data_IF_209725377482
#
_entry.id   IF_209725377482
#
_cell.length_a   1.000
_cell.length_b   1.000
_cell.length_c   1.000
_cell.angle_alpha   90.00
_cell.angle_beta   90.00
_cell.angle_gamma   90.00
#
_symmetry.space_group_name_H-M   'P 1'
#
loop_
_entity.id
_entity.type
_entity.pdbx_description
1 polymer ?
#
# COMPACT_ATOMS: atom_id res chain seq x y z
N UNK A 1 -12.42 0.73 6.46
CA UNK A 1 -11.25 0.77 6.67
C UNK A 1 -11.16 1.85 7.69
N UNK A 2 -10.21 1.83 8.57
CA UNK A 2 -10.16 2.40 10.32
C UNK A 2 -10.31 3.65 10.25
N UNK A 3 -9.91 4.80 9.11
CA UNK A 3 -10.30 6.51 9.57
C UNK A 3 -11.48 6.35 9.01
N UNK A 4 -12.41 5.71 8.16
CA UNK A 4 -13.34 6.20 7.71
C UNK A 4 -13.15 6.82 5.77
N UNK A 5 -12.20 7.52 5.35
CA UNK A 5 -11.89 7.96 4.66
C UNK A 5 -12.44 6.94 3.36
N UNK A 6 -12.62 8.11 2.28
CA UNK A 6 -12.81 7.45 0.74
C UNK A 6 -11.90 7.05 0.22
N UNK A 7 -11.33 5.75 -0.65
CA UNK A 7 -10.83 4.89 -1.02
C UNK A 7 -10.34 4.24 -2.00
N UNK A 8 -10.04 4.76 -2.96
CA UNK A 8 -9.93 4.29 -4.61
C UNK A 8 -8.83 2.88 -5.08
N UNK A 9 -9.09 2.00 -5.02
CA UNK A 9 -7.70 1.25 -6.19
C UNK A 9 -7.26 1.43 -7.41
N UNK A 10 -6.00 2.38 -7.66
CA UNK A 10 -5.69 2.87 -8.50
C UNK A 10 -5.28 1.79 -9.13
N UNK A 11 -4.21 1.05 -8.60
CA UNK A 11 -3.08 0.04 -9.68
C UNK A 11 -2.93 -0.93 -8.46
N UNK A 12 -2.78 -2.19 -9.43
CA UNK A 12 -1.48 -3.32 -8.57
C UNK A 12 -0.90 -3.78 -9.80
N UNK A 13 0.41 -3.84 -9.00
CA UNK A 13 1.81 -4.21 -9.90
C UNK A 13 2.69 -5.28 -9.04
N UNK A 14 3.25 -5.91 -9.90
CA UNK A 14 3.77 -7.04 -9.67
C UNK A 14 5.59 -6.59 -9.95
N UNK A 15 6.38 -6.48 -9.18
CA UNK A 15 7.44 -5.63 -9.06
C UNK A 15 8.54 -6.85 -9.06
N UNK A 16 9.52 -7.08 -9.35
CA UNK A 16 10.62 -7.88 -9.82
C UNK A 16 11.66 -6.83 -8.90
N UNK A 17 12.03 -6.83 -7.58
CA UNK A 17 13.36 -6.14 -6.81
C UNK A 17 14.84 -6.81 -7.09
N UNK A 18 15.70 -5.83 -8.00
CA UNK A 18 17.09 -6.71 -7.80
C UNK A 18 17.91 -6.97 -7.08
N UNK A 19 18.25 -8.20 -6.82
CA UNK A 19 19.01 -9.09 -6.16
C UNK A 19 17.77 -10.11 -5.01
N UNK A 20 16.41 -9.94 -5.44
CA UNK A 20 15.75 -10.81 -4.40
C UNK A 20 15.02 -12.18 -5.56
N UNK A 21 14.65 -12.73 -5.15
CA UNK A 21 14.14 -14.04 -5.88
C UNK A 21 12.92 -13.92 -6.67
N UNK A 22 12.31 -13.13 -5.11
CA UNK A 22 10.35 -13.10 -5.19
C UNK A 22 10.02 -11.89 -6.16
N UNK A 23 8.60 -11.99 -6.28
CA UNK A 23 8.04 -10.70 -7.29
C UNK A 23 7.55 -10.27 -5.62
N UNK A 24 7.51 -9.05 -5.49
CA UNK A 24 6.62 -8.29 -4.53
C UNK A 24 5.22 -7.69 -5.61
N UNK A 25 4.11 -7.65 -4.52
CA UNK A 25 2.96 -7.21 -4.95
C UNK A 25 2.80 -5.68 -4.59
N UNK A 26 2.31 -4.87 -5.24
CA UNK A 26 2.30 -3.22 -5.24
C UNK A 26 0.92 -2.94 -4.97
N UNK A 27 0.43 -2.65 -4.17
CA UNK A 27 -1.34 -2.33 -3.84
C UNK A 27 -1.58 -0.27 -4.23
N UNK A 28 -1.65 0.01 -5.21
CA UNK A 28 -1.58 1.57 -4.87
C UNK A 28 -2.89 2.22 -5.08
N UNK A 29 -3.23 3.04 -4.20
CA UNK A 29 -4.16 3.50 -4.03
C UNK A 29 -4.67 5.19 -3.86
N UNK A 30 -5.97 5.84 -4.21
CA UNK A 30 -6.00 7.08 -4.19
C UNK A 30 -6.65 7.45 -2.90
N UNK A 31 -6.24 8.34 -1.67
CA UNK A 31 -6.78 8.05 -0.26
C UNK A 31 -7.18 10.23 0.07
N UNK A 32 -8.10 10.74 -0.69
CA UNK A 32 -7.91 12.26 -0.55
C UNK A 32 -7.93 12.68 0.85
N UNK A 33 -8.53 11.66 2.10
CA UNK A 33 -8.26 11.80 3.37
C UNK A 33 -6.60 12.71 3.91
N UNK A 34 -5.96 11.96 2.92
CA UNK A 34 -4.04 11.84 3.65
C UNK A 34 -3.67 13.19 2.83
N UNK A 35 -4.54 13.91 2.01
CA UNK A 35 -4.08 15.39 1.78
C UNK A 35 -3.41 16.21 2.56
N UNK A 36 -1.89 16.95 2.61
CA UNK A 36 -1.57 17.82 3.35
C UNK A 36 -2.64 19.28 3.49
N UNK A 37 -3.68 19.16 2.36
CA UNK A 37 -4.05 20.44 2.82
C UNK A 37 -6.12 19.92 2.41
N UNK A 38 -6.91 20.00 3.60
CA UNK A 38 -7.98 19.86 3.37
C UNK A 38 -7.97 18.58 3.65
N UNK A 39 -7.50 17.74 3.99
CA UNK A 39 -6.97 16.06 4.53
C UNK A 39 -7.34 16.00 6.27
N UNK A 40 -8.41 15.16 6.00
CA UNK A 40 -9.11 14.61 7.47
C UNK A 40 -8.40 13.50 8.11
N UNK A 41 -6.98 12.53 7.75
CA UNK A 41 -5.92 11.08 8.22
C UNK A 41 -5.14 11.75 8.22
N UNK A 42 -4.24 11.83 9.63
CA UNK A 42 -3.18 11.89 9.70
C UNK A 42 -2.13 10.85 9.67
N UNK A 43 -1.28 10.76 9.61
CA UNK A 43 0.06 9.59 9.23
C UNK A 43 -0.47 8.85 10.43
N UNK A 44 -0.89 8.61 11.67
CA UNK A 44 -1.07 7.70 12.52
C UNK A 44 -2.20 6.77 12.26
N UNK A 45 -3.38 7.59 11.35
CA UNK A 45 -4.74 7.07 11.13
C UNK A 45 -4.67 6.20 9.64
N UNK A 46 -3.42 7.16 9.01
CA UNK A 46 -2.98 6.49 7.56
C UNK A 46 -1.96 5.43 7.84
N UNK A 47 -1.72 4.94 8.38
CA UNK A 47 -0.50 3.66 9.18
C UNK A 47 -2.23 2.37 9.28
N UNK A 48 -2.42 2.93 10.17
CA UNK A 48 -3.30 1.64 10.54
C UNK A 48 -4.44 1.12 9.49
N UNK A 49 -4.34 2.69 8.47
CA UNK A 49 -5.50 2.21 7.25
C UNK A 49 -4.33 1.31 6.19
N UNK A 50 -3.42 1.49 5.99
CA UNK A 50 -2.02 0.33 5.45
C UNK A 50 -2.45 -0.81 5.92
N UNK A 51 -2.77 -0.85 7.10
CA UNK A 51 -1.86 -2.46 7.91
C UNK A 51 -3.73 -3.23 7.84
N UNK A 52 -4.90 -2.32 7.78
CA UNK A 52 -6.09 -2.71 7.67
C UNK A 52 -6.28 -3.29 5.99
N UNK A 53 -5.85 -2.49 5.50
CA UNK A 53 -5.61 -2.72 3.36
C UNK A 53 -4.75 -3.82 3.66
N UNK A 54 -3.56 -3.82 4.14
CA UNK A 54 -2.59 -5.36 3.85
C UNK A 54 -3.35 -6.60 4.06
N UNK A 55 -4.38 -6.51 5.10
CA UNK A 55 -4.84 -8.11 5.53
C UNK A 55 -6.17 -8.08 5.10
N UNK A 56 -6.72 -7.04 4.51
CA UNK A 56 -7.94 -7.06 3.91
C UNK A 56 -7.85 -7.49 2.42
N UNK A 57 -6.83 -6.77 1.59
CA UNK A 57 -6.83 -6.57 0.21
C UNK A 57 -5.42 -7.02 0.05
N UNK A 58 -4.24 -6.72 0.55
CA UNK A 58 -2.86 -7.58 -0.37
C UNK A 58 -2.84 -8.80 -0.01
N UNK A 59 -2.87 -9.28 1.09
CA UNK A 59 -2.69 -10.86 1.36
C UNK A 59 -3.52 -11.63 0.82
N UNK A 60 -4.84 -11.57 0.80
CA UNK A 60 -5.81 -12.70 0.01
C UNK A 60 -5.01 -12.33 -1.33
N UNK A 61 -4.97 -11.33 -1.89
CA UNK A 61 -4.31 -11.31 -3.07
C UNK A 61 -2.75 -11.72 -3.51
N UNK A 62 -2.21 -11.80 -2.57
CA UNK A 62 -0.38 -12.32 -2.61
C UNK A 62 -0.43 -13.95 -2.30
N UNK A 63 -1.44 -13.89 -1.61
CA UNK A 63 -1.43 -15.89 -1.44
C UNK A 63 -2.63 -16.58 -2.58
N UNK A 64 -2.67 -15.82 -3.78
CA UNK A 64 -3.31 -16.34 -5.01
C UNK A 64 -2.22 -17.06 -5.43
N UNK A 65 -2.80 -18.56 -6.17
CA UNK A 65 -1.25 -19.23 -7.06
C UNK A 65 -0.42 -18.48 -7.94
N UNK A 66 -1.80 -17.50 -8.95
CA UNK A 66 -0.80 -17.03 -10.20
C UNK A 66 -0.17 -16.06 -9.15
N UNK A 67 -0.43 -15.06 -8.52
CA UNK A 67 -0.19 -13.98 -7.82
C UNK A 67 0.59 -13.83 -6.40
N UNK A 68 1.51 -15.07 -6.06
CA UNK A 68 2.30 -15.50 -5.01
C UNK A 68 3.38 -13.92 -4.76
N UNK A 69 3.08 -13.76 -3.59
CA UNK A 69 3.60 -12.94 -2.93
C UNK A 69 3.90 -13.19 -1.54
N UNK A 70 5.51 -13.27 -1.33
CA UNK A 70 5.65 -13.26 0.06
C UNK A 70 5.92 -11.42 0.56
N UNK A 71 5.98 -11.11 0.09
CA UNK A 71 6.20 -8.87 0.41
C UNK A 71 4.99 -8.23 -0.65
N UNK A 72 4.35 -7.51 0.28
CA UNK A 72 3.73 -6.63 -0.41
C UNK A 72 3.99 -4.94 0.41
N UNK A 73 4.04 -4.17 -0.89
CA UNK A 73 3.83 -2.92 -0.60
C UNK A 73 2.28 -1.90 -1.00
N UNK A 74 1.81 -1.42 0.59
CA UNK A 74 0.97 -0.67 0.34
C UNK A 74 0.80 0.84 0.46
N UNK A 75 0.75 1.53 -0.80
CA UNK A 75 1.00 2.68 -1.14
C UNK A 75 -0.68 3.75 -1.08
N UNK A 76 -0.73 4.64 -0.10
CA UNK A 76 -1.53 5.42 -0.10
C UNK A 76 -0.99 6.90 -0.84
N UNK A 77 -2.46 7.47 -1.83
CA UNK A 77 -1.63 8.67 -1.96
C UNK A 77 -2.54 9.61 -2.63
N UNK A 78 -2.89 10.81 -1.76
CA UNK A 78 -3.92 11.90 -2.12
C UNK A 78 -4.34 12.26 -3.44
N UNK A 79 -3.18 12.09 -4.62
CA UNK A 79 -3.63 11.87 -5.75
C UNK A 79 -2.95 10.83 -6.94
N UNK A 80 -3.32 11.08 -7.97
CA UNK A 80 -2.21 9.78 -8.69
C UNK A 80 -0.77 10.53 -9.40
N UNK A 81 0.13 9.44 -9.00
CA UNK A 81 0.89 9.80 -9.20
C UNK A 81 1.95 8.49 -10.55
N UNK A 82 1.90 9.14 -11.38
CA UNK A 82 2.59 7.84 -12.29
C UNK A 82 3.36 7.27 -11.97
N UNK A 83 3.64 6.34 -12.33
CA UNK A 83 5.34 5.42 -12.47
C UNK A 83 6.62 6.44 -12.59
N UNK A 84 7.64 6.38 -12.15
CA UNK A 84 8.63 7.04 -12.38
C UNK A 84 8.75 8.30 -12.46
N UNK A 85 7.86 8.75 -12.19
CA UNK A 85 7.42 10.60 -11.69
C UNK A 85 7.23 10.73 -10.36
N UNK A 86 7.66 11.90 -10.02
CA UNK A 86 7.88 12.68 -8.87
C UNK A 86 6.85 13.51 -8.65
N UNK A 87 5.43 13.72 -7.99
CA UNK A 87 4.78 15.00 -7.62
C UNK A 87 5.26 15.54 -6.63
N UNK A 88 6.19 16.64 -6.20
CA UNK A 88 6.24 17.02 -4.74
C UNK A 88 5.17 17.00 -3.60
N UNK A 89 3.75 17.55 -4.58
CA UNK A 89 2.66 18.04 -4.45
C UNK A 89 1.44 16.92 -3.87
N UNK A 90 2.20 15.84 -4.18
CA UNK A 90 1.25 14.55 -3.66
C UNK A 90 1.76 14.22 -2.23
N UNK A 91 0.79 13.83 -1.22
CA UNK A 91 1.27 13.52 -0.05
C UNK A 91 1.23 11.62 -0.51
N UNK A 92 2.07 10.94 -0.27
CA UNK A 92 2.05 9.28 -0.24
C UNK A 92 2.73 8.63 1.30
N UNK A 93 2.17 7.51 1.54
CA UNK A 93 2.19 6.86 2.71
C UNK A 93 2.69 5.17 1.97
N UNK A 94 3.85 4.71 2.44
CA UNK A 94 4.04 3.68 2.18
C UNK A 94 4.42 2.50 3.47
N UNK A 95 3.64 1.62 3.34
CA UNK A 95 3.64 0.29 4.33
C UNK A 95 4.33 -1.00 3.57
N UNK A 96 5.21 -1.52 3.76
CA UNK A 96 5.62 -2.57 3.83
C UNK A 96 5.77 -3.40 4.49
N UNK A 97 5.18 -4.56 3.78
CA UNK A 97 4.80 -5.93 4.51
C UNK A 97 5.33 -7.45 4.33
N UNK A 98 5.38 -8.49 4.80
CA UNK A 98 5.87 -9.59 4.72
C UNK A 98 4.51 -10.36 5.34
N UNK A 99 4.48 -10.94 4.33
CA UNK A 99 3.53 -12.16 4.31
C UNK A 99 3.88 -13.65 4.97
N UNK A 100 3.45 -13.45 6.38
CA UNK A 100 4.09 -14.71 6.64
C UNK A 100 3.16 -15.61 7.85
N UNK A 101 2.68 -16.61 8.05
CA UNK A 101 2.26 -17.22 8.93
C UNK A 101 0.54 -16.97 8.88
N UNK A 102 -0.47 -16.45 7.34
CA UNK A 102 -1.55 -16.37 7.53
C UNK A 102 -1.59 -14.85 7.90
N UNK A 103 -0.90 -13.85 7.77
CA UNK A 103 -0.53 -12.78 8.26
C UNK A 103 -0.02 -11.29 7.82
N UNK A 104 -0.34 -10.49 7.87
CA UNK A 104 0.79 -8.94 7.28
C UNK A 104 1.78 -8.98 8.66
N UNK A 105 3.18 -8.48 8.67
CA UNK A 105 3.60 -8.31 9.58
C UNK A 105 4.95 -6.78 8.70
N UNK A 106 4.25 -5.77 9.32
CA UNK A 106 5.11 -4.51 9.03
C UNK A 106 6.74 -4.54 9.09
N UNK A 107 6.83 -4.66 7.89
CA UNK A 107 8.58 -4.03 8.19
C UNK A 107 8.72 -3.09 8.89
N UNK A 108 9.21 -3.19 10.16
CA UNK A 108 9.83 -1.86 10.90
C UNK A 108 10.84 -1.21 10.02
N UNK A 109 10.43 0.02 10.32
CA UNK A 109 11.84 0.84 9.62
C UNK A 109 12.73 1.44 10.63
#
# INVERSE_FOLDING_TARGET
MPSGQALVLWEILWEKVEGQEDVQAVLRFIAPGVAREGGTVDAEAAMLDMDWLCETHAMPLASMSYARSDMVIVNLMDRPVARGETDPNATQYFGVYRIADGGCLPEDG
#
